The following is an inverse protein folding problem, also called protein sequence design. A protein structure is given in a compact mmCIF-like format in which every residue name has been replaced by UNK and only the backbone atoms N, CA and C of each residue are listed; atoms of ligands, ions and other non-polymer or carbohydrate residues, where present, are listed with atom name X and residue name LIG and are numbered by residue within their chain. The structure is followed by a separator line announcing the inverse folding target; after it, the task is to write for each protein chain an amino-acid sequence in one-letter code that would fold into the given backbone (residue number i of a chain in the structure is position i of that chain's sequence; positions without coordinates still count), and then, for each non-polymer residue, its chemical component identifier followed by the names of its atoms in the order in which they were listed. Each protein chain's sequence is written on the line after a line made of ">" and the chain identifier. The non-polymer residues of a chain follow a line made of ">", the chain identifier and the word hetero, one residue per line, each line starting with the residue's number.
data_IF_750339760577
#
_entry.id   IF_750339760577
#
_cell.length_a   1.000
_cell.length_b   1.000
_cell.length_c   1.000
_cell.angle_alpha   90.00
_cell.angle_beta   90.00
_cell.angle_gamma   90.00
#
_symmetry.space_group_name_H-M   'P 1'
#
loop_
_entity.id
_entity.type
_entity.pdbx_description
1 polymer ?
#
# COMPACT_ATOMS: atom_id res chain seq x y z
N UNK A 1 20.57 15.09 41.59
CA UNK A 1 19.07 14.35 41.75
C UNK A 1 19.28 12.50 41.24
N UNK A 2 19.53 12.26 40.27
CA UNK A 2 19.59 10.77 39.78
C UNK A 2 20.34 10.35 40.71
N UNK A 3 21.65 10.85 41.40
CA UNK A 3 22.31 9.88 42.25
C UNK A 3 21.61 9.30 43.68
N UNK A 4 21.06 10.58 44.49
CA UNK A 4 20.34 10.41 45.26
C UNK A 4 19.21 9.74 44.75
N UNK A 5 17.91 9.94 43.99
CA UNK A 5 17.38 8.76 43.64
C UNK A 5 18.06 7.41 43.85
N UNK A 6 19.06 7.15 43.34
CA UNK A 6 19.53 5.89 43.48
C UNK A 6 19.87 5.32 44.48
N UNK A 7 20.60 6.06 45.19
CA UNK A 7 20.32 6.13 46.89
C UNK A 7 19.37 5.61 47.56
N UNK A 8 18.51 5.82 47.07
CA UNK A 8 17.33 5.73 47.67
C UNK A 8 16.74 4.71 47.54
N UNK A 9 16.65 4.03 46.50
CA UNK A 9 16.45 3.15 45.71
C UNK A 9 17.36 2.22 46.14
N UNK A 10 18.36 2.01 46.29
CA UNK A 10 19.38 0.76 46.96
C UNK A 10 19.17 0.73 48.75
N UNK A 11 18.64 1.75 49.45
CA UNK A 11 18.30 2.24 50.51
C UNK A 11 16.95 1.29 50.88
N UNK A 12 15.74 1.49 50.28
CA UNK A 12 15.10 0.91 50.10
C UNK A 12 14.89 -0.59 49.88
N UNK A 13 15.92 -0.73 48.25
CA UNK A 13 15.91 -2.21 48.47
C UNK A 13 16.57 -3.29 49.46
N UNK A 14 17.20 -2.80 50.12
CA UNK A 14 17.92 -2.73 51.58
C UNK A 14 16.97 -3.25 52.34
N UNK A 15 16.32 -1.94 52.54
CA UNK A 15 15.32 -2.18 53.65
C UNK A 15 13.90 -3.25 53.62
N UNK A 16 13.87 -3.52 52.58
CA UNK A 16 12.73 -4.74 52.02
C UNK A 16 13.64 -5.95 52.03
N UNK A 17 14.43 -5.98 51.14
CA UNK A 17 15.58 -7.65 51.52
C UNK A 17 15.66 -7.80 53.12
N UNK A 18 15.94 -6.69 53.97
CA UNK A 18 16.17 -6.81 55.61
C UNK A 18 14.35 -7.43 56.15
N UNK A 19 13.70 -6.77 55.38
CA UNK A 19 12.22 -7.03 55.80
C UNK A 19 11.74 -8.85 55.80
N UNK A 20 12.16 -9.00 54.48
CA UNK A 20 11.55 -10.21 54.36
C UNK A 20 12.64 -11.47 55.03
N UNK A 21 13.75 -10.98 55.62
CA UNK A 21 14.74 -11.62 56.41
C UNK A 21 14.49 -11.74 57.73
N UNK A 22 13.58 -10.45 58.47
CA UNK A 22 13.69 -9.91 59.60
C UNK A 22 12.73 -10.22 60.37
N UNK A 23 11.89 -10.90 60.35
CA UNK A 23 10.63 -12.09 61.30
C UNK A 23 11.59 -13.23 61.60
N UNK A 24 12.68 -13.54 61.36
CA UNK A 24 13.70 -14.37 62.41
C UNK A 24 14.65 -13.59 62.98
N UNK A 25 14.45 -12.17 63.47
CA UNK A 25 15.77 -12.13 63.81
C UNK A 25 15.24 -11.35 65.40
N UNK A 26 16.16 -11.31 66.41
CA UNK A 26 16.14 -10.94 67.65
C UNK A 26 15.20 -9.41 67.76
N UNK A 27 14.00 -9.04 68.85
CA UNK A 27 13.66 -7.81 68.87
C UNK A 27 14.17 -6.50 68.74
N UNK A 28 15.70 -7.07 69.13
CA UNK A 28 16.56 -5.71 68.94
C UNK A 28 16.93 -4.74 67.90
N UNK A 29 16.72 -6.06 66.45
CA UNK A 29 17.34 -5.93 65.38
C UNK A 29 16.05 -5.52 64.29
N UNK A 30 15.09 -5.79 64.93
CA UNK A 30 13.59 -5.55 63.90
C UNK A 30 13.36 -3.60 63.77
N UNK A 31 13.62 -3.22 62.32
CA UNK A 31 13.14 -2.12 62.25
C UNK A 31 10.96 -1.82 62.66
N UNK A 32 11.49 -0.53 63.26
CA UNK A 32 10.14 0.07 63.63
C UNK A 32 8.96 -0.06 62.95
N UNK A 33 7.78 -0.46 63.41
CA UNK A 33 6.95 -0.23 62.63
C UNK A 33 6.96 1.50 61.86
N UNK A 34 7.18 2.60 62.95
CA UNK A 34 7.51 3.89 62.27
C UNK A 34 8.46 4.26 60.57
N UNK A 35 9.41 3.61 61.25
CA UNK A 35 10.49 3.36 59.82
C UNK A 35 10.24 2.10 58.75
N UNK A 36 9.45 1.15 58.85
CA UNK A 36 8.31 0.39 58.08
C UNK A 36 7.38 1.75 57.14
N UNK A 37 6.42 1.99 57.93
CA UNK A 37 5.68 3.10 57.37
C UNK A 37 6.26 4.01 56.08
N UNK A 38 7.31 4.60 56.85
CA UNK A 38 8.36 5.56 56.27
C UNK A 38 8.46 5.07 54.79
N UNK A 39 9.20 4.20 54.67
CA UNK A 39 10.10 3.19 53.53
C UNK A 39 8.75 2.82 52.73
N UNK A 40 7.24 2.33 53.29
CA UNK A 40 6.04 2.12 52.39
C UNK A 40 6.03 3.64 51.67
N UNK A 41 5.70 4.50 52.42
CA UNK A 41 5.25 5.93 51.99
C UNK A 41 6.07 6.49 50.61
N UNK A 42 7.29 5.92 51.13
CA UNK A 42 8.83 6.30 49.69
C UNK A 42 8.62 5.19 48.71
N UNK A 43 8.69 4.44 48.85
CA UNK A 43 8.57 3.15 48.23
C UNK A 43 7.08 4.61 46.94
N UNK A 44 5.79 3.85 47.71
CA UNK A 44 4.85 4.58 46.93
C UNK A 44 4.56 5.88 46.17
N UNK A 45 5.52 6.95 46.74
CA UNK A 45 5.82 8.07 46.07
C UNK A 45 6.80 7.68 44.72
N UNK A 46 8.01 7.03 45.03
CA UNK A 46 8.70 6.81 43.94
C UNK A 46 8.15 5.80 42.91
N UNK A 47 7.05 4.70 43.31
CA UNK A 47 6.60 3.96 42.10
C UNK A 47 5.40 5.31 41.32
N UNK A 48 4.88 6.27 41.84
CA UNK A 48 4.02 7.29 41.75
C UNK A 48 4.65 7.94 40.49
N UNK A 49 5.98 8.54 40.62
CA UNK A 49 7.15 8.90 39.81
C UNK A 49 7.30 8.61 38.93
N UNK A 50 7.94 6.92 39.00
CA UNK A 50 8.26 6.35 38.05
C UNK A 50 6.83 6.04 37.48
N UNK A 51 5.70 5.91 37.59
CA UNK A 51 4.27 5.75 36.71
C UNK A 51 4.01 6.66 35.86
N UNK A 52 4.69 8.15 36.10
CA UNK A 52 4.83 9.49 35.09
C UNK A 52 6.08 9.55 34.09
N UNK A 53 6.55 8.58 33.84
CA UNK A 53 6.88 8.47 32.62
C UNK A 53 6.84 7.10 31.76
N UNK A 54 6.78 7.45 30.98
CA UNK A 54 6.68 6.25 29.75
C UNK A 54 8.51 6.38 28.98
N UNK A 55 8.44 4.85 29.08
CA UNK A 55 10.07 4.57 28.04
C UNK A 55 9.23 5.02 26.21
N UNK A 56 10.37 5.03 25.64
CA UNK A 56 9.97 5.00 23.90
C UNK A 56 9.24 4.48 23.40
N UNK A 57 9.50 2.98 24.00
CA UNK A 57 9.31 1.72 23.65
C UNK A 57 7.25 1.70 24.41
N UNK A 58 6.82 2.72 24.90
CA UNK A 58 5.56 2.06 25.61
C UNK A 58 4.71 3.56 24.53
N UNK A 59 5.56 4.32 23.43
CA UNK A 59 4.65 5.51 22.88
C UNK A 59 3.62 4.76 21.82
N UNK A 60 3.65 3.21 21.90
CA UNK A 60 2.95 2.73 20.91
C UNK A 60 1.50 2.07 21.54
N UNK A 61 1.51 2.30 22.87
CA UNK A 61 0.32 2.30 23.59
C UNK A 61 -0.73 3.52 23.05
N UNK A 62 -0.33 4.68 23.00
CA UNK A 62 -1.06 6.10 22.91
C UNK A 62 -1.06 6.65 21.22
N UNK A 63 -0.10 6.10 20.44
CA UNK A 63 -0.21 6.33 19.07
C UNK A 63 -0.10 4.84 17.97
N UNK A 64 -1.40 4.76 17.50
CA UNK A 64 -1.62 3.39 16.95
C UNK A 64 -0.35 3.22 15.47
N UNK A 65 -0.26 1.98 15.50
CA UNK A 65 0.94 2.08 14.24
C UNK A 65 2.14 2.76 13.98
N UNK A 66 2.12 3.55 15.25
CA UNK A 66 3.85 3.93 15.14
C UNK A 66 4.67 2.52 15.58
N UNK A 67 6.21 3.17 14.65
CA UNK A 67 7.20 2.05 15.27
C UNK A 67 8.58 2.76 15.78
N UNK A 68 9.96 2.11 15.51
CA UNK A 68 11.16 2.50 16.75
C UNK A 68 11.19 4.18 15.58
N UNK A 69 11.48 4.85 16.77
CA UNK A 69 11.55 6.30 16.03
C UNK A 69 10.61 7.41 16.10
N UNK A 70 9.89 6.87 16.25
CA UNK A 70 8.74 7.93 17.25
C UNK A 70 8.66 9.19 17.89
N UNK A 71 9.52 8.53 18.71
CA UNK A 71 10.16 9.69 20.47
C UNK A 71 10.39 10.45 19.49
N UNK A 72 11.89 10.19 18.62
CA UNK A 72 12.74 11.07 17.78
C UNK A 72 11.73 12.16 17.23
N UNK A 73 11.06 11.23 16.52
CA UNK A 73 9.60 12.15 15.37
C UNK A 73 8.84 13.63 16.22
N UNK A 74 8.46 12.72 17.38
CA UNK A 74 7.68 13.68 18.24
C UNK A 74 8.46 15.16 18.51
N UNK A 75 9.47 14.89 18.87
CA UNK A 75 11.07 15.94 19.68
C UNK A 75 11.06 17.12 18.25
N UNK A 76 11.61 16.29 16.89
CA UNK A 76 12.17 16.89 15.96
C UNK A 76 11.22 17.93 15.52
N UNK A 77 9.74 16.86 15.19
CA UNK A 77 8.55 18.12 14.36
C UNK A 77 7.50 18.71 15.51
N UNK A 78 7.39 17.70 16.66
CA UNK A 78 6.52 18.39 17.26
C UNK A 78 7.14 19.72 18.61
N UNK A 79 8.59 19.81 18.58
CA UNK A 79 9.22 20.36 19.88
C UNK A 79 8.99 19.86 20.75
N UNK A 80 8.49 18.61 20.99
CA UNK A 80 7.89 18.06 22.36
C UNK A 80 9.24 17.94 23.39
N UNK A 81 9.29 18.65 24.51
CA UNK A 81 10.22 19.14 25.14
C UNK A 81 10.29 18.74 26.88
N UNK A 82 9.16 18.11 27.06
CA UNK A 82 9.00 17.09 28.41
C UNK A 82 9.32 15.72 28.14
N UNK A 83 10.81 15.48 28.03
CA UNK A 83 11.34 14.40 28.22
C UNK A 83 12.72 14.10 28.35
N UNK A 84 13.23 13.27 29.39
CA UNK A 84 14.50 12.91 29.59
C UNK A 84 15.13 12.21 29.13
N UNK A 85 16.74 11.75 28.62
CA UNK A 85 17.39 10.43 28.68
C UNK A 85 18.00 9.92 29.71
N UNK A 86 17.82 8.78 29.49
CA UNK A 86 18.67 7.59 31.03
C UNK A 86 19.04 6.53 29.76
N UNK A 87 20.52 6.15 29.81
CA UNK A 87 21.33 5.76 28.75
C UNK A 87 21.00 5.99 27.99
N UNK A 88 20.64 4.82 27.00
CA UNK A 88 20.12 4.70 25.56
C UNK A 88 18.43 5.13 24.81
N UNK A 89 17.85 5.18 26.25
CA UNK A 89 16.36 5.03 25.70
C UNK A 89 15.78 6.82 26.35
N UNK A 90 15.21 7.11 25.57
CA UNK A 90 14.11 8.39 25.98
C UNK A 90 13.11 7.72 27.09
N UNK A 91 12.60 8.56 27.79
CA UNK A 91 11.68 8.55 28.96
C UNK A 91 10.59 9.93 28.41
N UNK A 92 9.36 10.08 28.56
CA UNK A 92 8.55 10.66 28.17
C UNK A 92 7.45 11.32 29.02
N UNK A 93 6.78 12.47 29.75
CA UNK A 93 5.97 12.82 30.67
C UNK A 93 4.82 12.36 30.03
N UNK A 94 3.69 11.50 30.73
CA UNK A 94 2.41 10.78 30.75
C UNK A 94 1.62 11.70 29.84
N UNK A 95 1.08 12.35 30.88
CA UNK A 95 0.38 13.27 31.14
C UNK A 95 0.32 14.35 29.51
N UNK A 96 1.51 14.55 29.66
CA UNK A 96 1.69 15.41 28.06
C UNK A 96 1.69 14.66 26.46
N UNK A 97 2.25 13.29 26.81
CA UNK A 97 2.03 12.04 25.77
C UNK A 97 0.44 12.00 25.68
N UNK A 98 -0.09 11.79 26.05
CA UNK A 98 -2.33 11.93 26.46
C UNK A 98 -2.32 12.94 25.84
N UNK A 99 -1.83 14.21 26.09
CA UNK A 99 -2.55 15.69 25.69
C UNK A 99 -1.88 15.38 24.61
N UNK A 100 -0.82 15.57 23.84
CA UNK A 100 -0.65 15.25 22.46
C UNK A 100 -1.61 14.10 21.97
N UNK A 101 -1.75 13.07 22.36
CA UNK A 101 -3.00 12.14 21.53
C UNK A 101 -4.19 12.46 21.35
N UNK A 102 -4.15 12.92 22.29
CA UNK A 102 -5.54 14.03 22.52
C UNK A 102 -5.63 15.06 21.15
N UNK A 103 -4.88 15.93 21.08
CA UNK A 103 -4.90 16.93 20.18
C UNK A 103 -4.72 16.54 18.45
N UNK A 104 -3.65 15.21 18.33
CA UNK A 104 -3.62 14.39 17.39
C UNK A 104 -4.83 13.85 16.69
N UNK A 105 -6.06 13.31 17.74
CA UNK A 105 -7.12 12.86 17.33
C UNK A 105 -7.94 14.03 17.22
N UNK A 106 -8.45 15.22 17.91
CA UNK A 106 -9.11 16.18 17.32
C UNK A 106 -8.66 16.74 15.83
N UNK A 107 -7.83 17.11 16.06
CA UNK A 107 -7.10 17.28 14.38
C UNK A 107 -7.13 16.20 13.30
N UNK A 108 -7.93 14.94 13.49
CA UNK A 108 -7.85 13.95 12.58
C UNK A 108 -6.30 13.38 11.87
N UNK A 109 -5.21 13.65 13.12
CA UNK A 109 -3.69 13.20 11.98
C UNK A 109 -3.60 11.95 12.80
N UNK A 110 -3.34 11.13 12.05
CA UNK A 110 -2.36 9.57 12.16
C UNK A 110 -1.02 9.94 12.46
N UNK A 111 -0.72 9.90 13.56
CA UNK A 111 0.71 9.67 13.43
C UNK A 111 1.63 9.00 12.86
N UNK A 112 1.49 7.90 12.53
CA UNK A 112 2.45 6.51 11.81
C UNK A 112 2.54 7.40 9.73
N UNK A 113 1.16 7.71 9.87
CA UNK A 113 1.09 8.49 8.26
C UNK A 113 1.63 9.51 8.44
N UNK A 114 2.10 10.58 8.89
CA UNK A 114 2.31 11.63 8.76
C UNK A 114 4.10 11.60 9.43
N UNK A 115 4.47 10.55 9.90
CA UNK A 115 6.41 9.85 10.19
C UNK A 115 6.44 9.79 8.06
N UNK A 116 5.45 9.04 7.98
CA UNK A 116 6.06 7.98 6.31
C UNK A 116 5.80 9.40 5.35
N UNK A 117 5.06 10.11 5.50
CA UNK A 117 5.09 11.63 4.61
C UNK A 117 6.33 12.21 4.90
N UNK A 118 6.72 12.32 5.80
CA UNK A 118 7.94 13.62 6.24
C UNK A 118 9.24 12.74 5.92
N UNK A 119 9.14 11.34 6.07
CA UNK A 119 10.62 10.44 5.32
C UNK A 119 10.51 10.37 3.49
N UNK A 120 9.11 10.45 3.12
CA UNK A 120 9.01 10.20 1.63
C UNK A 120 9.47 11.52 1.05
N UNK A 121 8.87 12.59 1.69
CA UNK A 121 9.42 13.65 1.14
C UNK A 121 10.40 14.33 1.29
N UNK A 122 11.70 13.88 1.97
CA UNK A 122 12.67 14.37 2.27
C UNK A 122 13.79 13.24 1.48
N UNK A 123 12.99 11.92 0.73
CA UNK A 123 13.79 11.02 0.44
C UNK A 123 13.33 11.36 -0.98
N UNK A 124 12.32 12.15 -1.57
CA UNK A 124 11.84 12.94 -2.31
C UNK A 124 12.93 14.28 -2.89
N UNK A 125 12.75 14.99 -1.99
CA UNK A 125 14.05 15.92 -2.26
C UNK A 125 15.87 15.83 -2.36
N UNK A 126 16.06 14.33 -1.78
CA UNK A 126 17.44 13.79 -2.09
C UNK A 126 17.58 13.11 -3.60
N UNK A 127 16.11 12.78 -4.25
CA UNK A 127 15.90 12.46 -5.61
C UNK A 127 16.23 13.35 -6.66
N UNK A 128 15.57 14.20 -6.18
CA UNK A 128 15.70 15.56 -7.21
C UNK A 128 17.32 16.09 -6.73
N UNK A 129 17.43 16.15 -5.37
CA UNK A 129 19.24 16.71 -5.75
C UNK A 129 20.40 15.66 -6.15
N UNK A 130 19.79 14.73 -6.22
CA UNK A 130 20.88 13.74 -6.97
C UNK A 130 20.51 13.82 -8.98
N UNK A 131 19.22 13.84 -9.01
CA UNK A 131 18.97 14.39 -10.83
C UNK A 131 19.23 15.59 -10.98
N UNK A 132 19.55 16.03 -10.33
CA UNK A 132 20.45 17.47 -10.56
C UNK A 132 21.60 17.41 -10.92
N UNK A 133 22.46 16.41 -10.04
CA UNK A 133 23.57 16.48 -9.92
C UNK A 133 24.11 15.80 -11.14
N UNK A 134 23.35 14.94 -12.05
CA UNK A 134 23.11 14.52 -12.60
C UNK A 134 22.67 15.20 -14.40
N UNK A 135 22.82 15.88 -14.45
CA UNK A 135 22.70 17.16 -15.58
C UNK A 135 23.87 17.64 -15.51
N UNK A 136 25.14 17.10 -16.24
CA UNK A 136 26.55 17.70 -17.07
C UNK A 136 26.56 18.52 -17.39
N UNK A 137 27.24 19.97 -16.97
CA UNK A 137 27.30 20.67 -16.67
C UNK A 137 27.35 21.80 -18.13
N UNK A 138 26.70 21.37 -19.40
CA UNK A 138 26.80 22.27 -20.70
C UNK A 138 25.25 22.53 -21.06
N UNK A 139 24.64 23.35 -20.80
CA UNK A 139 23.75 24.02 -20.97
C UNK A 139 23.15 23.67 -22.81
N UNK A 140 24.33 23.42 -22.99
CA UNK A 140 24.09 22.80 -24.96
C UNK A 140 23.96 21.03 -25.48
N UNK A 141 24.41 20.55 -24.31
CA UNK A 141 24.36 18.80 -24.99
C UNK A 141 22.92 18.92 -24.40
N UNK A 142 22.58 17.66 -25.06
CA UNK A 142 21.01 17.09 -25.33
C UNK A 142 20.78 16.16 -23.75
N UNK A 143 20.35 15.69 -23.49
CA UNK A 143 20.09 14.97 -22.17
C UNK A 143 19.98 13.02 -22.39
N UNK A 144 20.21 13.03 -23.34
CA UNK A 144 20.40 11.67 -23.98
C UNK A 144 21.51 12.15 -25.62
N UNK A 145 22.21 10.92 -26.07
CA UNK A 145 23.58 11.02 -26.85
C UNK A 145 22.29 9.46 -27.83
N UNK A 146 21.83 9.72 -29.43
CA UNK A 146 21.99 8.69 -30.20
C UNK A 146 23.27 8.10 -30.93
N UNK A 147 23.83 7.08 -30.48
CA UNK A 147 24.73 6.81 -31.96
C UNK A 147 24.46 6.78 -33.06
N UNK A 148 25.73 7.38 -33.83
CA UNK A 148 25.47 8.69 -35.03
C UNK A 148 25.40 6.96 -36.20
N UNK A 149 25.76 5.73 -35.92
CA UNK A 149 25.00 4.73 -36.74
C UNK A 149 23.60 4.40 -36.52
N UNK A 150 22.85 5.06 -35.70
CA UNK A 150 21.27 4.44 -35.98
C UNK A 150 20.79 5.34 -36.43
N UNK A 151 20.04 5.71 -37.70
CA UNK A 151 19.41 6.04 -38.69
C UNK A 151 18.48 5.33 -39.13
N UNK A 152 16.96 5.70 -39.51
CA UNK A 152 16.57 4.76 -40.61
C UNK A 152 16.19 3.53 -40.15
N UNK A 153 16.00 3.16 -39.15
CA UNK A 153 15.51 1.72 -38.47
C UNK A 153 13.59 1.82 -38.86
N UNK A 154 13.36 1.91 -39.56
CA UNK A 154 12.05 1.76 -39.73
C UNK A 154 11.44 0.04 -40.40
N UNK A 155 10.55 -0.57 -39.53
CA UNK A 155 9.93 -1.73 -40.44
C UNK A 155 9.07 -1.26 -41.50
N UNK A 156 9.18 -1.64 -42.71
CA UNK A 156 8.31 -1.32 -43.93
C UNK A 156 6.74 -1.63 -43.45
N UNK A 157 6.15 -1.16 -43.65
CA UNK A 157 4.57 -1.07 -42.81
C UNK A 157 4.06 -2.61 -43.99
N UNK A 158 3.81 -3.65 -43.55
CA UNK A 158 3.53 -4.95 -44.25
C UNK A 158 1.84 -4.06 -45.17
N UNK A 159 1.51 -4.65 -46.77
CA UNK A 159 0.90 -4.72 -47.32
C UNK A 159 -0.60 -4.79 -46.71
N UNK A 160 -1.25 -3.94 -46.24
CA UNK A 160 -2.69 -3.47 -46.01
C UNK A 160 -3.53 -4.15 -46.92
N UNK A 161 -4.92 -5.32 -46.79
CA UNK A 161 -5.58 -5.93 -47.72
C UNK A 161 -6.67 -4.28 -48.10
N UNK A 162 -7.22 -4.63 -49.21
CA UNK A 162 -8.47 -3.52 -49.62
C UNK A 162 -9.29 -3.87 -48.60
N UNK A 163 -10.55 -2.82 -48.65
CA UNK A 163 -11.35 -2.28 -47.55
C UNK A 163 -12.75 -3.78 -48.21
N UNK A 164 -12.45 -4.03 -49.37
CA UNK A 164 -13.62 -4.87 -49.90
C UNK A 164 -13.21 -6.12 -50.01
N UNK A 165 -12.31 -6.81 -49.53
CA UNK A 165 -11.33 -7.85 -49.20
C UNK A 165 -11.85 -8.19 -47.65
N UNK A 166 -11.66 -7.25 -47.12
CA UNK A 166 -12.14 -7.03 -45.32
C UNK A 166 -13.82 -7.44 -45.44
N UNK A 167 -14.57 -6.62 -46.10
CA UNK A 167 -16.11 -6.34 -46.05
C UNK A 167 -16.87 -7.65 -46.38
N UNK A 168 -16.19 -8.31 -47.13
CA UNK A 168 -16.48 -9.55 -47.77
C UNK A 168 -16.05 -11.07 -46.83
N UNK A 169 -15.05 -10.86 -46.64
CA UNK A 169 -14.85 -11.96 -44.98
C UNK A 169 -15.89 -11.37 -43.78
N UNK A 170 -16.57 -10.26 -43.20
CA UNK A 170 -17.34 -10.05 -42.59
C UNK A 170 -18.27 -10.74 -42.87
N UNK A 171 -19.15 -10.29 -44.90
CA UNK A 171 -19.73 -10.92 -45.42
C UNK A 171 -19.93 -12.25 -45.03
N UNK A 172 -18.85 -13.25 -45.07
CA UNK A 172 -18.88 -14.95 -44.90
C UNK A 172 -18.61 -15.15 -43.80
N UNK A 173 -18.55 -14.01 -42.38
CA UNK A 173 -18.41 -14.19 -41.14
C UNK A 173 -20.29 -14.46 -40.71
N UNK A 174 -20.68 -13.13 -41.33
CA UNK A 174 -22.11 -12.92 -41.04
C UNK A 174 -22.94 -14.33 -41.78
N UNK A 175 -22.98 -14.89 -42.75
CA UNK A 175 -23.20 -16.29 -43.42
C UNK A 175 -23.31 -17.50 -42.35
N UNK A 176 -21.54 -17.59 -42.15
CA UNK A 176 -21.03 -18.45 -41.26
C UNK A 176 -21.82 -18.71 -39.67
N UNK A 177 -22.18 -17.41 -39.15
CA UNK A 177 -23.15 -17.43 -38.04
C UNK A 177 -24.31 -17.65 -37.97
N UNK A 178 -25.29 -17.10 -39.15
CA UNK A 178 -26.31 -17.91 -39.32
C UNK A 178 -26.52 -19.43 -39.88
N UNK A 179 -25.68 -19.89 -40.47
CA UNK A 179 -25.48 -21.49 -40.94
C UNK A 179 -24.96 -22.35 -40.19
N UNK A 180 -24.40 -22.06 -38.86
CA UNK A 180 -24.17 -22.58 -37.95
C UNK A 180 -24.77 -22.89 -36.12
N UNK A 181 -25.94 -21.47 -36.72
CA UNK A 181 -26.29 -20.99 -35.74
C UNK A 181 -25.55 -20.88 -34.04
N UNK A 182 -24.73 -19.85 -34.74
CA UNK A 182 -23.47 -19.79 -33.55
C UNK A 182 -24.20 -18.64 -32.31
N UNK A 183 -25.77 -18.09 -32.67
CA UNK A 183 -26.29 -17.59 -31.24
C UNK A 183 -26.42 -17.84 -30.39
N UNK A 184 -26.45 -19.37 -30.13
CA UNK A 184 -26.47 -19.87 -28.90
C UNK A 184 -25.47 -19.79 -27.95
N UNK A 185 -23.67 -20.16 -28.81
CA UNK A 185 -22.59 -19.38 -28.19
C UNK A 185 -22.18 -18.43 -28.19
N UNK A 186 -22.53 -17.15 -29.11
CA UNK A 186 -21.74 -16.42 -29.06
C UNK A 186 -22.70 -15.05 -28.74
N UNK A 187 -22.29 -13.61 -28.13
CA UNK A 187 -22.37 -12.73 -27.63
C UNK A 187 -21.93 -11.63 -28.87
N UNK A 188 -22.80 -10.42 -29.62
CA UNK A 188 -22.12 -9.65 -30.19
C UNK A 188 -22.41 -8.16 -29.37
N UNK A 189 -21.54 -7.67 -29.43
CA UNK A 189 -21.91 -6.11 -28.45
C UNK A 189 -21.30 -5.51 -29.36
N UNK A 190 -22.28 -4.42 -28.94
CA UNK A 190 -22.53 -2.90 -29.74
C UNK A 190 -22.09 -3.22 -31.59
N UNK A 191 -22.68 -4.42 -31.59
CA UNK A 191 -22.80 -4.85 -33.53
C UNK A 191 -21.44 -4.87 -33.98
N UNK A 192 -20.35 -4.74 -33.22
CA UNK A 192 -18.92 -4.91 -33.61
C UNK A 192 -17.83 -5.59 -32.95
N UNK A 193 -18.13 -6.33 -31.63
CA UNK A 193 -17.08 -7.18 -30.96
C UNK A 193 -17.91 -8.41 -30.57
N UNK A 194 -17.49 -9.28 -30.64
CA UNK A 194 -17.83 -10.75 -30.54
C UNK A 194 -16.99 -11.30 -29.67
N UNK A 195 -18.00 -11.98 -28.48
CA UNK A 195 -17.17 -13.00 -27.34
C UNK A 195 -17.97 -14.46 -27.27
N UNK A 196 -17.73 -15.08 -26.84
CA UNK A 196 -18.12 -16.68 -26.22
C UNK A 196 -18.85 -16.38 -24.74
N UNK A 197 -20.37 -17.16 -25.27
CA UNK A 197 -21.05 -17.10 -24.22
C UNK A 197 -20.46 -18.00 -22.96
N UNK A 198 -20.12 -18.83 -23.11
CA UNK A 198 -19.94 -20.37 -21.98
C UNK A 198 -18.85 -19.56 -21.13
N UNK A 199 -18.73 -20.13 -20.09
CA UNK A 199 -17.68 -19.55 -18.87
C UNK A 199 -17.21 -21.40 -18.96
N UNK A 200 -15.42 -21.33 -18.19
CA UNK A 200 -14.70 -22.26 -17.98
C UNK A 200 -15.37 -23.54 -17.64
N UNK A 201 -16.46 -23.07 -16.51
CA UNK A 201 -17.44 -24.40 -15.73
C UNK A 201 -17.91 -25.31 -16.86
N UNK A 202 -18.52 -24.58 -17.50
CA UNK A 202 -19.89 -25.00 -18.62
C UNK A 202 -19.20 -25.34 -20.16
N UNK A 203 -18.05 -25.07 -20.11
CA UNK A 203 -17.01 -25.73 -21.41
C UNK A 203 -17.05 -26.89 -21.84
N UNK A 204 -16.54 -28.16 -20.26
CA UNK A 204 -17.00 -28.94 -20.56
C UNK A 204 -17.94 -29.65 -21.09
N UNK A 205 -19.15 -29.61 -21.62
CA UNK A 205 -20.39 -29.62 -21.90
C UNK A 205 -20.71 -29.38 -23.23
N UNK A 206 -20.04 -28.55 -23.68
CA UNK A 206 -19.99 -27.79 -25.15
C UNK A 206 -18.92 -28.96 -26.25
N UNK A 207 -19.06 -29.70 -27.19
CA UNK A 207 -18.19 -30.16 -28.16
C UNK A 207 -16.76 -29.66 -28.53
N UNK A 208 -15.78 -29.97 -28.51
CA UNK A 208 -14.92 -29.63 -28.97
C UNK A 208 -14.56 -28.75 -30.36
N UNK A 209 -15.37 -29.29 -31.00
CA UNK A 209 -15.95 -28.69 -32.63
C UNK A 209 -16.15 -27.75 -32.30
N UNK A 210 -17.66 -27.37 -31.75
CA UNK A 210 -18.45 -25.93 -31.54
C UNK A 210 -17.46 -25.59 -30.69
N UNK A 211 -16.75 -25.64 -29.86
CA UNK A 211 -16.11 -25.01 -29.44
C UNK A 211 -14.58 -24.05 -30.18
N UNK A 212 -13.85 -24.65 -31.19
CA UNK A 212 -13.19 -24.40 -31.73
C UNK A 212 -13.61 -23.55 -32.29
N UNK A 213 -14.80 -24.08 -33.64
CA UNK A 213 -15.40 -22.65 -34.21
C UNK A 213 -15.85 -21.67 -33.46
N UNK A 214 -16.67 -21.65 -32.64
CA UNK A 214 -17.18 -20.54 -32.02
C UNK A 214 -16.12 -19.45 -31.83
N UNK A 215 -14.75 -19.96 -31.16
CA UNK A 215 -13.88 -19.14 -30.24
C UNK A 215 -12.97 -18.61 -31.97
N UNK A 216 -12.89 -18.94 -32.90
CA UNK A 216 -12.35 -18.80 -34.39
C UNK A 216 -13.05 -17.71 -34.85
N UNK A 217 -14.45 -17.93 -35.01
CA UNK A 217 -15.01 -16.93 -35.37
C UNK A 217 -15.32 -15.48 -34.60
N UNK A 218 -14.87 -15.60 -33.51
CA UNK A 218 -15.19 -14.45 -32.52
C UNK A 218 -13.78 -13.54 -32.89
N UNK A 219 -12.65 -14.47 -33.12
CA UNK A 219 -11.35 -13.86 -33.63
C UNK A 219 -11.22 -13.24 -34.77
N UNK A 220 -11.88 -13.63 -35.76
CA UNK A 220 -11.61 -14.10 -37.18
C UNK A 220 -13.12 -12.57 -37.44
N UNK A 221 -13.45 -11.98 -36.71
CA UNK A 221 -15.34 -11.46 -36.92
C UNK A 221 -14.21 -9.86 -35.56
N UNK A 222 -13.95 -10.02 -34.69
CA UNK A 222 -12.69 -9.31 -34.04
C UNK A 222 -11.84 -8.03 -34.89
N UNK A 223 -10.99 -8.93 -35.45
CA UNK A 223 -10.08 -8.86 -36.28
C UNK A 223 -10.44 -7.86 -37.23
N UNK A 224 -11.28 -8.86 -38.31
CA UNK A 224 -11.86 -7.71 -39.21
C UNK A 224 -12.41 -6.27 -39.51
N UNK A 225 -12.84 -6.52 -37.59
CA UNK A 225 -14.06 -5.48 -37.37
C UNK A 225 -12.61 -4.04 -37.26
N UNK A 226 -11.57 -4.72 -36.66
CA UNK A 226 -10.26 -3.93 -36.04
C UNK A 226 -9.85 -3.63 -37.09
N UNK A 227 -9.53 -4.40 -38.36
CA UNK A 227 -8.89 -4.29 -39.53
C UNK A 227 -9.75 -2.71 -39.98
N UNK A 228 -11.00 -2.98 -40.28
CA UNK A 228 -11.33 -2.14 -40.73
C UNK A 228 -12.02 -0.96 -40.45
N UNK A 229 -11.42 -0.43 -39.13
CA UNK A 229 -11.72 0.56 -38.95
C UNK A 229 -10.16 1.55 -38.70
N UNK A 230 -8.98 0.73 -38.97
CA UNK A 230 -7.70 1.18 -38.99
C UNK A 230 -7.52 1.43 -40.71
N UNK A 231 -8.52 0.87 -41.48
CA UNK A 231 -8.31 1.81 -42.88
C UNK A 231 -9.44 2.38 -43.16
N UNK A 232 -10.23 2.76 -42.38
CA UNK A 232 -11.22 3.46 -42.55
C UNK A 232 -12.03 4.63 -41.68
N UNK A 233 -11.24 4.59 -40.46
CA UNK A 233 -12.06 4.91 -39.17
C UNK A 233 -13.71 4.54 -38.77
N UNK A 234 -14.25 3.55 -39.64
CA UNK A 234 -15.41 2.94 -39.20
C UNK A 234 -15.62 1.76 -39.19
N UNK A 235 -16.28 1.45 -38.08
CA UNK A 235 -16.86 -0.35 -37.79
C UNK A 235 -17.86 -0.74 -38.43
N UNK A 236 -18.04 -1.96 -38.97
CA UNK A 236 -19.19 -1.94 -39.81
C UNK A 236 -20.23 -3.09 -38.51
N UNK A 237 -21.44 -2.11 -38.34
CA UNK A 237 -22.23 -3.05 -37.06
C UNK A 237 -22.92 -4.49 -37.88
N UNK A 238 -22.53 -5.32 -37.26
CA UNK A 238 -23.68 -6.40 -37.67
C UNK A 238 -25.10 -5.84 -36.80
N UNK A 239 -25.66 -6.24 -37.74
CA UNK A 239 -27.11 -6.47 -37.67
C UNK A 239 -27.89 -7.30 -37.19
N UNK A 240 -28.49 -8.40 -36.64
CA UNK A 240 -28.84 -9.55 -36.52
C UNK A 240 -30.30 -9.57 -36.82
N UNK A 241 -30.61 -10.14 -38.08
CA UNK A 241 -31.93 -10.06 -38.85
C UNK A 241 -32.72 -11.36 -37.78
N UNK A 242 -33.86 -10.88 -37.68
CA UNK A 242 -34.40 -12.18 -36.62
C UNK A 242 -34.75 -13.32 -37.79
N UNK A 243 -34.86 -14.37 -36.97
CA UNK A 243 -34.93 -15.63 -37.80
C UNK A 243 -36.30 -15.51 -38.75
N UNK A 244 -37.03 -14.63 -37.85
CA UNK A 244 -38.51 -14.47 -38.75
C UNK A 244 -38.55 -13.75 -40.62
N UNK A 245 -37.67 -13.10 -40.53
CA UNK A 245 -37.52 -12.32 -41.46
C UNK A 245 -36.73 -13.20 -42.82
N UNK A 246 -35.82 -14.26 -42.46
CA UNK A 246 -35.17 -15.31 -43.26
C UNK A 246 -36.36 -16.20 -44.18
N UNK A 247 -37.11 -16.22 -43.72
CA UNK A 247 -38.67 -17.43 -43.84
C UNK A 247 -39.48 -16.94 -45.37
N UNK A 248 -39.03 -15.91 -45.50
CA UNK A 248 -39.95 -15.25 -46.86
C UNK A 248 -38.54 -14.87 -48.56
N UNK A 249 -37.64 -15.89 -48.59
CA UNK A 249 -37.08 -15.84 -49.72
C UNK A 249 -37.06 -17.59 -50.37
#
# INVERSE_FOLDING_TARGET
>A
MEQQILEELKELKAAVVQLAGAANLPKADQLSAATLNKVAKEFQKLKKTSDEWLSEDELYKYFKDTHYGTGKFIREQFAFSNYFKHGRTHYYNKTDILALAKELKERNVNLARYIKLKEEEEGLKKRIASAALNKKASKKKKSYEIPDEVRDINVSDYPKPSVEVIKEDLKNLQEEFFKYNLGEYIDIYRGNYAMVKYDHSLKRYISNEIQHRCKKWCENFNYANHALELLNQKRVDFIPVKEDDMIQL
#
